data_IF_445196689161
#
_entry.id   IF_445196689161
#
_cell.length_a   1.000
_cell.length_b   1.000
_cell.length_c   1.000
_cell.angle_alpha   90.00
_cell.angle_beta   90.00
_cell.angle_gamma   90.00
#
_symmetry.space_group_name_H-M   'P 1'
#
loop_
_entity.id
_entity.type
_entity.pdbx_description
1 polymer ?
#
# COMPACT_ATOMS: atom_id res chain seq x y z
N UNK A 1 -23.46 -2.54 -13.39
CA UNK A 1 -22.05 -1.90 -13.54
C UNK A 1 -21.16 -2.76 -13.16
N UNK A 2 -19.63 -2.27 -13.72
CA UNK A 2 -19.25 -4.08 -13.59
C UNK A 2 -18.01 -3.23 -12.30
N UNK A 3 -17.91 -4.68 -11.44
CA UNK A 3 -17.57 -4.76 -9.89
C UNK A 3 -16.07 -4.06 -9.82
N UNK A 4 -15.63 -2.77 -9.50
CA UNK A 4 -14.26 -2.67 -9.11
C UNK A 4 -13.65 -3.73 -8.44
N UNK A 5 -12.27 -3.82 -8.94
CA UNK A 5 -11.62 -5.00 -7.75
C UNK A 5 -10.10 -4.19 -7.83
N UNK A 6 -10.24 -4.02 -6.54
CA UNK A 6 -9.31 -3.48 -5.48
C UNK A 6 -7.65 -4.17 -5.74
N UNK A 7 -7.45 -5.70 -5.83
CA UNK A 7 -6.62 -6.45 -5.74
C UNK A 7 -6.00 -5.97 -7.93
N UNK A 8 -7.00 -6.05 -8.61
CA UNK A 8 -6.46 -6.06 -10.25
C UNK A 8 -6.31 -4.14 -10.16
N UNK A 9 -6.45 -3.47 -9.79
CA UNK A 9 -6.42 -1.70 -10.10
C UNK A 9 -5.05 -1.75 -9.02
N UNK A 10 -4.82 -2.23 -7.40
CA UNK A 10 -3.42 -2.40 -7.35
C UNK A 10 -1.92 -2.80 -7.97
N UNK A 11 -2.61 -3.97 -8.71
CA UNK A 11 -1.46 -4.26 -9.55
C UNK A 11 -0.90 -3.45 -10.37
N UNK A 12 -1.27 -2.54 -11.26
CA UNK A 12 -0.75 -1.74 -11.77
C UNK A 12 0.19 -0.94 -11.06
N UNK A 13 0.37 -0.65 -10.03
CA UNK A 13 1.37 0.10 -9.25
C UNK A 13 2.25 -0.68 -8.67
N UNK A 14 1.99 -1.89 -8.48
CA UNK A 14 2.55 -3.19 -8.13
C UNK A 14 3.67 -3.95 -9.17
N UNK A 15 3.78 -3.25 -10.62
CA UNK A 15 4.13 -3.46 -11.63
C UNK A 15 5.13 -2.54 -12.02
N UNK A 16 4.34 -1.29 -11.62
CA UNK A 16 5.65 0.37 -11.62
C UNK A 16 6.44 0.08 -10.57
N UNK A 17 6.52 -0.92 -9.53
CA UNK A 17 7.87 -0.81 -8.40
C UNK A 17 8.31 -1.49 -8.78
N UNK A 18 7.91 -2.52 -9.43
CA UNK A 18 8.64 -3.72 -10.07
C UNK A 18 9.59 -3.44 -11.50
N UNK A 19 9.05 -2.77 -12.00
CA UNK A 19 9.77 -2.16 -13.26
C UNK A 19 10.55 -1.46 -13.24
N UNK A 20 11.60 -0.88 -11.60
CA UNK A 20 12.61 -0.11 -11.47
C UNK A 20 12.91 0.12 -9.89
N UNK A 21 13.63 -1.22 -9.53
CA UNK A 21 13.17 -1.32 -8.10
C UNK A 21 14.23 -0.72 -7.37
N UNK A 22 15.87 0.03 -8.30
CA UNK A 22 16.55 1.00 -7.76
C UNK A 22 16.01 2.55 -7.81
N UNK A 23 15.17 2.66 -8.63
CA UNK A 23 14.70 4.08 -8.61
C UNK A 23 13.42 4.19 -7.63
N UNK A 24 12.84 3.43 -7.18
CA UNK A 24 11.89 3.11 -5.78
C UNK A 24 12.72 2.95 -4.32
N UNK A 25 13.98 2.64 -4.58
CA UNK A 25 14.74 2.12 -3.49
C UNK A 25 14.11 1.00 -2.91
N UNK A 26 13.81 0.02 -3.42
CA UNK A 26 13.51 -1.09 -3.01
C UNK A 26 14.35 -2.71 -3.50
N UNK A 27 13.75 -3.51 -2.61
CA UNK A 27 14.39 -4.75 -3.13
C UNK A 27 13.54 -5.63 -3.57
N UNK A 28 13.67 -6.70 -4.23
CA UNK A 28 12.59 -7.54 -4.33
C UNK A 28 12.78 -8.97 -4.67
N UNK A 29 12.45 -9.81 -3.60
CA UNK A 29 12.94 -11.85 -4.02
C UNK A 29 11.30 -12.19 -4.19
N UNK A 30 11.68 -13.41 -5.11
CA UNK A 30 10.79 -14.28 -5.52
C UNK A 30 11.14 -15.67 -4.46
N UNK A 31 9.65 -16.12 -3.74
CA UNK A 31 10.12 -17.18 -3.15
C UNK A 31 9.66 -18.51 -4.05
N UNK A 32 10.48 -19.85 -3.56
CA UNK A 32 10.20 -20.81 -4.02
C UNK A 32 8.62 -20.92 -3.96
N UNK A 33 7.74 -20.71 -3.27
CA UNK A 33 6.20 -20.77 -2.91
C UNK A 33 5.79 -19.85 -4.23
N UNK A 34 6.31 -19.05 -5.17
CA UNK A 34 5.88 -18.19 -6.25
C UNK A 34 5.33 -16.95 -5.87
N UNK A 35 5.47 -16.50 -4.51
CA UNK A 35 5.17 -15.28 -3.56
C UNK A 35 6.11 -14.53 -3.86
N UNK A 36 6.28 -12.90 -4.06
CA UNK A 36 6.77 -12.24 -4.13
C UNK A 36 6.94 -11.29 -3.08
N UNK A 37 8.29 -11.10 -2.56
CA UNK A 37 8.39 -10.15 -1.39
C UNK A 37 9.07 -8.82 -2.26
N UNK A 38 8.50 -7.92 -1.70
CA UNK A 38 8.68 -6.44 -2.10
C UNK A 38 8.79 -5.58 -0.61
N UNK A 39 10.44 -5.66 -0.36
CA UNK A 39 11.12 -4.83 0.68
C UNK A 39 11.13 -3.38 0.48
N UNK A 40 10.16 -2.17 1.63
CA UNK A 40 10.19 -0.86 1.31
C UNK A 40 10.61 -0.30 2.25
N UNK A 41 11.11 -0.61 2.89
CA UNK A 41 11.95 -0.43 4.28
C UNK A 41 12.50 -0.90 5.80
N UNK A 42 12.81 -2.28 5.56
CA UNK A 42 13.03 -3.32 6.60
C UNK A 42 14.93 -3.10 5.88
N UNK A 43 15.13 -3.97 5.34
CA UNK A 43 16.57 -3.86 4.89
C UNK A 43 16.84 -2.85 3.92
N UNK A 44 16.23 -1.99 3.17
CA UNK A 44 16.56 -1.09 2.30
C UNK A 44 15.60 0.21 2.86
N UNK A 45 16.28 1.31 2.02
CA UNK A 45 15.85 2.84 3.04
C UNK A 45 14.27 3.15 2.43
N UNK A 46 14.03 2.93 1.08
CA UNK A 46 12.81 3.15 0.81
C UNK A 46 12.90 4.71 0.17
N UNK A 47 12.25 5.31 0.73
CA UNK A 47 12.00 6.54 0.21
C UNK A 47 10.36 7.29 -0.15
N UNK A 48 9.86 8.66 -0.40
CA UNK A 48 8.65 9.54 -0.21
C UNK A 48 7.98 8.75 -1.24
N UNK A 49 9.15 8.68 -2.67
CA UNK A 49 7.51 8.19 -3.44
C UNK A 49 7.49 6.82 -3.32
N UNK A 50 8.00 5.50 -2.97
CA UNK A 50 7.85 4.50 -2.76
C UNK A 50 6.79 4.58 -1.19
N UNK A 51 6.94 5.46 -0.04
CA UNK A 51 5.76 5.62 0.28
C UNK A 51 4.32 5.98 -0.08
N UNK A 52 4.68 6.91 -0.69
CA UNK A 52 3.10 7.30 -1.84
C UNK A 52 2.59 6.35 -2.48
N UNK A 53 3.37 5.04 -3.58
CA UNK A 53 2.91 4.12 -3.97
C UNK A 53 2.18 3.09 -3.14
N UNK A 54 2.97 2.57 -1.61
CA UNK A 54 2.64 1.88 -0.93
C UNK A 54 0.63 2.63 0.19
N UNK A 55 0.94 3.87 0.04
CA UNK A 55 -0.70 4.21 0.81
C UNK A 55 -1.20 4.35 -0.71
N UNK A 56 -1.31 4.37 -1.83
CA UNK A 56 -1.84 4.46 -3.52
C UNK A 56 -2.58 2.85 -2.89
N UNK A 57 -1.44 1.98 -2.58
CA UNK A 57 -1.41 -0.03 -2.63
C UNK A 57 -2.41 -0.14 -2.00
N UNK A 58 -2.41 0.34 -0.44
CA UNK A 58 -3.15 0.13 0.82
C UNK A 58 -4.65 0.51 0.61
N UNK A 59 -4.70 1.49 -0.48
CA UNK A 59 -5.55 2.19 -0.91
C UNK A 59 -6.67 1.60 -1.65
N UNK A 60 -6.36 -0.03 -2.35
CA UNK A 60 -6.69 -0.70 -3.08
C UNK A 60 -7.20 -0.03 -4.44
N UNK A 61 -5.89 0.76 -4.84
CA UNK A 61 -5.31 1.49 -6.77
C UNK A 61 -6.75 2.59 -6.70
N UNK A 62 -7.56 2.58 -5.27
CA UNK A 62 -8.82 3.66 -5.77
C UNK A 62 -8.75 4.90 -5.19
N UNK A 63 -7.43 5.28 -4.87
CA UNK A 63 -6.95 6.67 -4.07
C UNK A 63 -5.48 7.15 -4.68
N UNK A 64 -5.66 8.12 -3.90
CA UNK A 64 -4.27 8.97 -4.70
C UNK A 64 -3.54 9.76 -3.77
N UNK A 65 -1.84 9.72 -3.57
CA UNK A 65 -1.55 9.84 -2.33
C UNK A 65 -0.60 11.20 -2.69
N UNK A 66 -0.66 12.51 -2.90
CA UNK A 66 0.22 13.34 -2.73
C UNK A 66 1.26 14.20 -2.29
N UNK A 67 2.66 14.30 -2.57
CA UNK A 67 3.61 14.78 -0.80
C UNK A 67 2.95 16.41 -1.62
N UNK A 68 2.79 16.69 -0.01
CA UNK A 68 2.67 18.45 -0.05
C UNK A 68 3.46 19.01 0.85
N UNK A 69 3.21 20.75 1.19
CA UNK A 69 3.88 21.16 2.45
C UNK A 69 2.66 22.11 3.28
N UNK A 70 2.40 21.88 4.72
CA UNK A 70 1.23 22.31 5.22
C UNK A 70 1.91 23.28 6.66
N UNK A 71 1.64 23.92 6.64
CA UNK A 71 1.79 24.81 8.38
C UNK A 71 1.07 24.38 9.73
N UNK A 72 1.66 23.91 10.15
CA UNK A 72 1.01 23.46 11.56
C UNK A 72 1.26 24.22 12.78
N UNK A 73 0.45 25.88 12.78
CA UNK A 73 0.29 26.53 13.40
C UNK A 73 2.06 27.24 13.84
N UNK A 74 2.82 27.78 12.87
CA UNK A 74 3.83 27.99 12.61
C UNK A 74 5.51 26.97 12.35
N UNK A 75 4.85 25.77 12.21
CA UNK A 75 5.73 24.90 12.02
C UNK A 75 5.43 24.04 10.59
N UNK A 76 5.86 24.32 9.57
CA UNK A 76 6.06 23.64 8.17
C UNK A 76 6.48 22.23 8.06
N UNK A 77 5.50 21.13 7.76
CA UNK A 77 5.83 19.97 7.87
C UNK A 77 5.51 19.54 6.60
N UNK A 78 6.55 18.58 5.47
CA UNK A 78 5.71 17.48 4.77
C UNK A 78 4.28 17.03 5.05
N UNK A 79 3.33 16.70 4.27
CA UNK A 79 2.01 16.18 4.52
C UNK A 79 1.72 15.37 3.08
N UNK A 80 0.97 14.49 2.99
CA UNK A 80 0.38 13.75 2.88
C UNK A 80 -1.05 14.27 1.88
N UNK A 81 -1.30 14.76 1.15
CA UNK A 81 -2.81 14.82 0.80
C UNK A 81 -3.15 13.42 -0.33
N UNK A 82 -4.53 13.03 0.86
CA UNK A 82 -5.12 12.18 -0.33
C UNK A 82 -6.67 12.18 -0.42
N UNK A 83 -7.15 11.52 -2.00
CA UNK A 83 -8.16 11.43 -2.29
C UNK A 83 -8.84 10.12 -2.87
N UNK A 84 -10.21 9.89 -2.30
CA UNK A 84 -10.76 8.96 -3.06
C UNK A 84 -12.25 8.92 -3.75
N UNK A 85 -12.78 8.83 -4.81
CA UNK A 85 -14.32 8.71 -5.11
C UNK A 85 -15.15 7.44 -4.35
N UNK A 86 -14.18 6.57 -3.86
CA UNK A 86 -14.72 5.10 -3.57
C UNK A 86 -14.16 5.10 -1.93
N UNK A 87 -14.66 5.89 -0.96
CA UNK A 87 -14.03 6.01 0.56
C UNK A 87 -14.46 4.72 1.35
N UNK A 88 -15.73 4.26 1.17
CA UNK A 88 -15.55 2.75 1.78
C UNK A 88 -14.97 1.56 1.25
N UNK A 89 -15.04 0.96 0.06
CA UNK A 89 -13.36 0.66 -0.49
C UNK A 89 -12.36 0.73 -0.46
N UNK A 90 -12.06 1.38 -0.84
CA UNK A 90 -10.52 2.29 -0.39
C UNK A 90 -10.19 1.95 0.93
N UNK A 91 -11.19 3.18 1.83
CA UNK A 91 -10.79 3.01 3.03
C UNK A 91 -10.68 1.84 4.06
N UNK A 92 -12.38 1.29 3.90
CA UNK A 92 -12.44 -0.18 4.94
C UNK A 92 -12.11 -1.35 4.32
N UNK A 93 -12.69 -1.72 2.55
CA UNK A 93 -12.78 -2.40 2.58
C UNK A 93 -11.04 -3.00 2.29
N UNK A 94 -10.19 -1.85 2.06
CA UNK A 94 -8.57 -1.95 1.60
C UNK A 94 -7.40 -1.67 3.00
N UNK A 95 -7.33 -0.49 2.66
CA UNK A 95 -6.59 0.11 3.68
C UNK A 95 -6.39 -0.14 5.13
N UNK A 96 -7.53 -0.13 5.69
CA UNK A 96 -7.73 -0.56 7.25
C UNK A 96 -6.92 -1.98 7.40
N UNK A 97 -5.97 -1.70 8.85
CA UNK A 97 -5.16 -2.84 9.15
C UNK A 97 -5.60 -3.65 9.98
N UNK A 98 -6.93 -4.46 9.21
CA UNK A 98 -8.05 -5.45 9.70
C UNK A 98 -7.53 -6.42 9.87
N UNK A 99 -6.55 -7.06 9.44
CA UNK A 99 -6.26 -8.46 9.46
C UNK A 99 -4.74 -8.76 10.41
N UNK A 100 -5.66 -9.29 11.74
CA UNK A 100 -4.10 -10.24 12.25
C UNK A 100 -3.70 -11.17 11.46
N UNK A 101 -2.29 -11.37 11.08
CA UNK A 101 -1.88 -12.12 10.23
C UNK A 101 -1.12 -12.66 11.34
N UNK A 102 -0.77 -14.12 11.63
CA UNK A 102 -0.50 -14.91 12.83
C UNK A 102 0.45 -16.69 12.01
N UNK A 103 1.58 -16.45 12.41
CA UNK A 103 2.12 -17.61 11.98
C UNK A 103 2.72 -17.92 12.92
N UNK A 104 3.70 -18.71 13.39
CA UNK A 104 4.74 -19.39 14.00
C UNK A 104 5.81 -18.41 13.97
N UNK A 105 6.25 -17.91 15.15
CA UNK A 105 7.22 -16.63 15.47
C UNK A 105 6.96 -15.59 14.75
N UNK A 106 5.78 -15.53 14.37
CA UNK A 106 5.47 -14.15 13.29
C UNK A 106 3.72 -13.65 13.57
N UNK A 107 3.71 -12.04 13.71
CA UNK A 107 2.64 -11.41 13.72
C UNK A 107 2.87 -9.90 12.95
N UNK A 108 1.93 -9.83 12.60
CA UNK A 108 1.61 -8.29 11.71
C UNK A 108 -0.13 -8.29 11.49
N UNK A 109 -0.17 -6.68 11.69
CA UNK A 109 -1.49 -6.52 11.05
C UNK A 109 -1.27 -5.85 9.50
N UNK A 110 -2.19 -6.85 8.88
CA UNK A 110 -2.21 -6.68 7.41
C UNK A 110 -3.02 -5.63 6.64
N UNK A 111 -2.99 -4.51 5.79
CA UNK A 111 -3.46 -3.51 5.19
C UNK A 111 -3.77 -4.85 4.44
N UNK A 112 -4.94 -3.50 3.20
CA UNK A 112 -4.77 -3.45 1.87
C UNK A 112 -5.58 -4.69 0.99
N UNK A 113 -5.46 -4.60 -0.70
CA UNK A 113 -6.51 -5.54 -1.36
C UNK A 113 -6.78 -6.85 -0.99
N UNK A 114 -6.14 -7.65 -0.72
CA UNK A 114 -5.89 -8.84 -0.29
C UNK A 114 -7.09 -9.02 0.52
N UNK A 115 -7.44 -8.16 1.83
CA UNK A 115 -8.22 -8.09 2.85
C UNK A 115 -10.04 -8.36 2.26
N UNK A 116 -9.98 -7.78 1.34
CA UNK A 116 -11.60 -7.88 0.58
C UNK A 116 -11.64 -9.40 -0.04
N UNK A 117 -10.17 -9.84 -0.21
CA UNK A 117 -10.61 -11.51 -0.72
C UNK A 117 -10.80 -12.32 0.37
N UNK A 118 -9.93 -12.22 1.16
CA UNK A 118 -10.06 -12.79 2.99
C UNK A 118 -11.05 -12.39 3.88
N UNK A 119 -11.95 -11.46 3.42
CA UNK A 119 -13.08 -11.01 4.01
C UNK A 119 -12.19 -10.31 5.64
N UNK A 120 -11.80 -9.70 5.71
CA UNK A 120 -10.88 -9.83 7.11
C UNK A 120 -11.29 -8.07 7.38
N UNK A 121 -12.08 -7.69 8.22
CA UNK A 121 -12.85 -8.91 9.43
C UNK A 121 -14.17 -9.02 7.95
N UNK A 122 -14.85 -9.66 8.15
CA UNK A 122 -16.17 -10.10 7.52
C UNK A 122 -17.25 -9.20 7.42
#
# INVERSE_FOLDING_TARGET
>A
MSRVSVNRQTMRIVDKLLSDPEYYRISVEHLPSGATIIDTGLKVEGGLITGLKLTEIAMGGLGKAKLSQKDYGGITLPTIFVSTDYPAISLLGSQLAGWGVKTEGFFCMASGPARALALKPK
#
